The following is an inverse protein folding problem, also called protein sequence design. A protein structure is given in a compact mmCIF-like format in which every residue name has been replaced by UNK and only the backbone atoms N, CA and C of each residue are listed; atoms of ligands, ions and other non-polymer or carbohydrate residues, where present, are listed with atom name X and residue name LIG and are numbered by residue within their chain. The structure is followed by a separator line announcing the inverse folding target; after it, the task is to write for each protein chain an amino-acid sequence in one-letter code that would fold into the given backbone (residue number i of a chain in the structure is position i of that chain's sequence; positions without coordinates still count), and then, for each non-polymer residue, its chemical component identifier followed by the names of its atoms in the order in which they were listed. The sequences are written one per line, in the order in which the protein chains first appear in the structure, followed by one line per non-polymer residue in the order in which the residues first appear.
data_IF_703610432784
#
_entry.id   IF_703610432784
#
_cell.length_a   1.000
_cell.length_b   1.000
_cell.length_c   1.000
_cell.angle_alpha   90.00
_cell.angle_beta   90.00
_cell.angle_gamma   90.00
#
_symmetry.space_group_name_H-M   'P 1'
#
loop_
_entity.id
_entity.type
_entity.pdbx_description
1 polymer ?
#
# COMPACT_ATOMS: atom_id res chain seq x y z
N UNK A 1 0.56 33.45 25.92
CA UNK A 1 -0.67 32.83 25.25
C UNK A 1 -0.95 32.94 23.60
N UNK A 2 -0.49 31.92 22.51
CA UNK A 2 0.11 32.05 21.47
C UNK A 2 0.47 30.60 20.71
N UNK A 3 0.70 29.81 21.29
CA UNK A 3 1.36 28.61 20.53
C UNK A 3 0.29 27.72 20.26
N UNK A 4 -0.95 27.52 21.00
CA UNK A 4 -2.06 26.88 20.58
C UNK A 4 -2.44 27.60 19.56
N UNK A 5 -2.63 28.94 19.09
CA UNK A 5 -3.31 29.46 17.88
C UNK A 5 -2.98 29.06 17.10
N UNK A 6 -1.38 28.76 16.87
CA UNK A 6 -0.74 27.96 15.45
C UNK A 6 -0.63 26.34 15.38
N UNK A 7 -0.97 25.77 16.53
CA UNK A 7 -0.76 24.40 16.49
C UNK A 7 -2.22 23.83 16.43
N UNK A 8 -3.30 24.59 17.04
CA UNK A 8 -4.62 23.98 16.69
C UNK A 8 -4.46 24.16 14.76
N UNK A 9 -4.45 24.91 14.06
CA UNK A 9 -4.58 24.79 12.28
C UNK A 9 -3.64 23.89 11.98
N UNK A 10 -2.47 24.43 12.62
CA UNK A 10 -1.66 23.45 12.01
C UNK A 10 -1.92 21.21 12.11
N UNK A 11 -1.79 21.19 13.46
CA UNK A 11 -2.69 19.96 13.84
C UNK A 11 -4.25 19.45 12.78
N UNK A 12 -4.52 20.39 12.30
CA UNK A 12 -6.22 20.26 11.58
C UNK A 12 -5.73 19.81 10.29
N UNK A 13 -4.95 20.73 9.68
CA UNK A 13 -4.25 21.08 8.16
C UNK A 13 -3.84 19.41 7.75
N UNK A 14 -2.50 19.13 8.98
CA UNK A 14 -2.04 17.94 8.51
C UNK A 14 -3.22 16.50 9.02
N UNK A 15 -4.06 16.84 9.77
CA UNK A 15 -5.10 15.86 9.64
C UNK A 15 -6.17 15.45 8.53
N UNK A 16 -6.28 16.48 8.03
CA UNK A 16 -7.20 16.74 6.73
C UNK A 16 -5.99 16.29 5.23
N UNK A 17 -4.90 16.74 5.86
CA UNK A 17 -3.63 16.07 4.49
C UNK A 17 -4.02 14.70 4.43
N UNK A 18 -3.39 14.34 5.65
CA UNK A 18 -4.10 12.73 6.07
C UNK A 18 -4.98 11.60 5.55
N UNK A 19 -6.12 12.58 5.92
CA UNK A 19 -7.42 11.84 5.65
C UNK A 19 -7.22 11.78 4.28
N UNK A 20 -7.29 13.21 3.49
CA UNK A 20 -7.16 13.47 1.64
C UNK A 20 -6.30 12.53 1.22
N UNK A 21 -5.43 12.25 1.70
CA UNK A 21 -4.48 11.27 1.28
C UNK A 21 -5.09 9.76 1.30
N UNK A 22 -5.57 9.51 2.36
CA UNK A 22 -6.14 8.27 2.58
C UNK A 22 -7.60 7.66 1.74
N UNK A 23 -8.14 8.87 1.45
CA UNK A 23 -9.42 8.64 0.91
C UNK A 23 -9.02 8.56 -0.58
N UNK A 24 -7.98 8.86 -1.26
CA UNK A 24 -7.27 9.18 -2.81
C UNK A 24 -6.94 7.86 -2.59
N UNK A 25 -6.16 7.23 -2.12
CA UNK A 25 -5.12 5.92 -2.12
C UNK A 25 -7.05 4.44 -1.66
N UNK A 26 -7.82 5.08 -1.32
CA UNK A 26 -8.97 3.80 -1.09
C UNK A 26 -9.45 4.24 -2.85
N UNK A 27 -9.89 5.26 -3.07
CA UNK A 27 -10.26 5.68 -4.32
C UNK A 27 -9.56 4.98 -5.62
N UNK A 28 -7.94 5.42 -5.66
CA UNK A 28 -7.26 4.67 -6.54
C UNK A 28 -7.13 3.12 -6.66
N UNK A 29 -7.75 2.39 -5.93
CA UNK A 29 -7.80 0.29 -5.49
C UNK A 29 -6.12 0.28 -5.46
N UNK A 30 -5.61 1.13 -4.98
CA UNK A 30 -4.26 0.38 -4.43
C UNK A 30 -4.22 -0.57 -3.43
N UNK A 31 -5.25 -0.53 -2.70
CA UNK A 31 -5.45 -1.84 -1.62
C UNK A 31 -5.99 -3.02 -2.25
N UNK A 32 -6.13 -2.99 -3.89
CA UNK A 32 -7.25 -4.45 -4.37
C UNK A 32 -6.61 -5.30 -4.65
N UNK A 33 -4.47 -5.15 -5.22
CA UNK A 33 -3.73 -5.60 -5.43
C UNK A 33 -3.09 -6.47 -4.04
N UNK A 34 -3.42 -6.03 -2.90
CA UNK A 34 -2.86 -6.42 -1.83
C UNK A 34 -2.49 -8.11 -1.65
N UNK A 35 -3.86 -8.68 -2.18
CA UNK A 35 -3.83 -9.88 -2.19
C UNK A 35 -3.33 -10.56 -2.92
N UNK A 36 -3.27 -10.33 -4.35
CA UNK A 36 -2.09 -10.82 -5.57
C UNK A 36 -0.67 -10.77 -5.23
N UNK A 37 -0.31 -9.52 -4.13
CA UNK A 37 1.13 -9.35 -3.90
C UNK A 37 1.61 -10.23 -2.88
N UNK A 38 0.78 -10.26 -1.62
CA UNK A 38 0.73 -11.68 -0.64
C UNK A 38 1.02 -13.02 -1.72
N UNK A 39 0.30 -13.44 -2.54
CA UNK A 39 0.10 -14.29 -3.08
C UNK A 39 1.70 -14.77 -3.86
N UNK A 40 2.18 -13.74 -4.69
CA UNK A 40 3.32 -13.74 -5.38
C UNK A 40 4.54 -14.08 -4.42
N UNK A 41 4.63 -13.57 -3.09
CA UNK A 41 5.83 -13.63 -2.43
C UNK A 41 5.71 -14.94 -1.62
N UNK A 42 4.56 -15.77 -1.76
CA UNK A 42 4.53 -17.33 -1.43
C UNK A 42 5.04 -18.29 -2.09
N UNK A 43 4.60 -17.71 -3.37
CA UNK A 43 4.90 -18.12 -4.94
C UNK A 43 6.17 -18.33 -5.43
N UNK A 44 6.98 -17.43 -5.40
CA UNK A 44 8.43 -16.73 -5.50
C UNK A 44 9.68 -18.22 -5.10
N UNK A 45 9.00 -19.19 -4.07
CA UNK A 45 10.33 -19.81 -3.30
C UNK A 45 9.88 -21.28 -3.65
N UNK A 46 9.28 -21.75 -4.69
CA UNK A 46 9.64 -23.08 -5.59
C UNK A 46 9.37 -23.59 -6.57
N UNK A 47 9.30 -22.44 -7.48
CA UNK A 47 9.38 -22.48 -8.96
C UNK A 47 10.54 -22.55 -9.64
N UNK A 48 11.72 -23.00 -8.99
CA UNK A 48 13.11 -23.32 -9.81
C UNK A 48 13.42 -24.58 -10.35
N UNK A 49 12.51 -25.07 -11.20
CA UNK A 49 12.53 -26.70 -11.47
C UNK A 49 11.93 -26.64 -12.92
N UNK A 50 12.64 -25.65 -13.51
CA UNK A 50 12.04 -26.03 -15.15
C UNK A 50 12.94 -27.48 -15.58
N UNK A 51 12.12 -28.21 -15.68
CA UNK A 51 12.72 -29.63 -16.33
C UNK A 51 11.33 -29.47 -17.72
N UNK A 52 11.98 -29.11 -19.12
CA UNK A 52 11.45 -29.45 -19.85
C UNK A 52 10.80 -30.92 -20.71
N UNK A 53 10.14 -31.41 -20.96
CA UNK A 53 9.75 -32.45 -21.34
C UNK A 53 10.95 -32.93 -22.05
N UNK A 54 11.08 -34.21 -21.59
CA UNK A 54 12.03 -35.25 -22.20
C UNK A 54 10.76 -35.48 -23.34
N UNK A 55 11.60 -35.35 -24.56
CA UNK A 55 11.04 -35.82 -26.07
C UNK A 55 11.32 -37.79 -25.39
N UNK A 56 10.60 -38.30 -26.12
CA UNK A 56 10.85 -40.03 -26.15
C UNK A 56 11.55 -40.48 -26.15
#
# INVERSE_FOLDING_TARGET
MTTLAYLIPVALFLGALGLSGFLWALRSGQYDDLDGAAERILIDRDDGAENPPRSK
#
